data_IF_767631483883
#
_entry.id   IF_767631483883
#
_cell.length_a   1.000
_cell.length_b   1.000
_cell.length_c   1.000
_cell.angle_alpha   90.00
_cell.angle_beta   90.00
_cell.angle_gamma   90.00
#
_symmetry.space_group_name_H-M   'P 1'
#
loop_
_entity.id
_entity.type
_entity.pdbx_description
1 polymer ?
#
# COMPACT_ATOMS: atom_id res chain seq x y z
N UNK A 1 -22.72 29.11 -7.65
CA UNK A 1 -22.00 30.06 -7.45
C UNK A 1 -20.89 29.77 -6.82
N UNK A 2 -20.83 30.36 -5.50
CA UNK A 2 -19.98 30.36 -4.16
C UNK A 2 -19.49 29.41 -3.79
N UNK A 3 -20.57 28.42 -3.54
CA UNK A 3 -20.31 26.85 -3.32
C UNK A 3 -19.48 26.22 -3.95
N UNK A 4 -19.50 26.05 -5.28
CA UNK A 4 -18.63 25.42 -6.14
C UNK A 4 -17.07 26.18 -6.08
N UNK A 5 -17.11 27.55 -5.89
CA UNK A 5 -15.75 28.38 -5.56
C UNK A 5 -14.96 28.05 -4.56
N UNK A 6 -15.46 27.76 -3.22
CA UNK A 6 -15.18 27.47 -2.29
C UNK A 6 -14.31 25.45 -2.26
N UNK A 7 -15.43 24.89 -2.72
CA UNK A 7 -15.19 23.68 -3.17
C UNK A 7 -13.58 23.39 -4.01
N UNK A 8 -13.72 24.00 -5.16
CA UNK A 8 -12.96 24.28 -6.15
C UNK A 8 -11.17 24.81 -5.29
N UNK A 9 -11.53 25.67 -4.68
CA UNK A 9 -10.14 26.34 -3.89
C UNK A 9 -9.90 25.29 -2.88
N UNK A 10 -10.71 24.74 -1.66
CA UNK A 10 -10.55 23.84 -0.99
C UNK A 10 -9.66 22.75 -1.60
N UNK A 11 -10.02 21.88 -2.50
CA UNK A 11 -9.42 21.24 -3.64
C UNK A 11 -7.91 21.52 -3.68
N UNK A 12 -7.58 22.62 -4.20
CA UNK A 12 -6.03 22.91 -4.68
C UNK A 12 -5.74 23.01 -3.79
N UNK A 13 -5.63 24.02 -2.41
CA UNK A 13 -4.85 23.83 -1.24
C UNK A 13 -4.84 22.54 -0.98
N UNK A 14 -5.64 21.85 -0.78
CA UNK A 14 -5.19 20.05 0.08
C UNK A 14 -4.65 19.58 -1.28
N UNK A 15 -4.56 19.90 -2.48
CA UNK A 15 -3.36 19.23 -3.74
C UNK A 15 -2.37 19.73 -3.43
N UNK A 16 -1.85 21.36 -3.13
CA UNK A 16 -1.06 21.85 -2.96
C UNK A 16 -0.20 21.80 -1.59
N UNK A 17 -1.38 21.25 -0.34
CA UNK A 17 -0.88 20.99 0.84
C UNK A 17 -0.29 19.71 0.97
N UNK A 18 -0.49 18.54 0.20
CA UNK A 18 -0.14 16.94 -0.54
C UNK A 18 1.19 17.63 -1.23
N UNK A 19 0.97 18.41 -1.94
CA UNK A 19 2.44 18.37 -2.67
C UNK A 19 3.73 19.06 -1.83
N UNK A 20 3.29 20.12 -0.74
CA UNK A 20 4.42 20.41 0.16
C UNK A 20 5.02 19.17 1.26
N UNK A 21 3.99 18.33 1.91
CA UNK A 21 4.41 17.38 2.48
C UNK A 21 5.16 16.37 2.29
N UNK A 22 5.39 16.16 0.93
CA UNK A 22 6.27 15.19 0.51
C UNK A 22 7.39 14.87 -0.05
N UNK A 23 8.71 14.51 -0.09
CA UNK A 23 9.74 15.26 -0.90
C UNK A 23 9.72 14.50 -2.01
N UNK A 24 9.73 15.38 -3.20
CA UNK A 24 9.93 15.01 -4.44
C UNK A 24 11.23 14.35 -4.76
N UNK A 25 10.95 13.71 -5.71
CA UNK A 25 12.26 12.75 -6.38
C UNK A 25 13.58 13.32 -6.58
N UNK A 26 14.42 13.44 -6.20
CA UNK A 26 15.60 13.99 -6.69
C UNK A 26 15.50 13.59 -8.24
N UNK A 27 15.80 12.31 -8.62
CA UNK A 27 16.51 11.43 -9.85
C UNK A 27 15.09 11.34 -10.15
N UNK A 28 14.44 12.41 -11.02
CA UNK A 28 13.09 12.26 -11.66
C UNK A 28 13.49 11.83 -12.96
N UNK A 29 14.02 11.20 -13.82
CA UNK A 29 14.03 10.11 -14.75
C UNK A 29 14.10 9.08 -14.50
N UNK A 30 14.25 8.62 -13.60
CA UNK A 30 14.35 7.46 -12.36
C UNK A 30 12.82 6.96 -11.76
N UNK A 31 11.73 8.15 -11.91
CA UNK A 31 10.82 8.23 -11.47
C UNK A 31 9.69 7.30 -12.71
N UNK A 32 8.80 6.23 -12.08
CA UNK A 32 7.98 5.81 -12.34
C UNK A 32 6.54 6.91 -13.03
N UNK A 33 5.99 6.65 -13.88
CA UNK A 33 4.82 6.85 -13.53
C UNK A 33 3.34 7.01 -12.97
N UNK A 34 2.46 7.37 -12.33
CA UNK A 34 1.05 7.21 -11.30
C UNK A 34 1.19 5.42 -12.13
N UNK A 35 0.61 5.49 -13.44
CA UNK A 35 0.13 4.34 -14.38
C UNK A 35 1.05 3.15 -13.81
N UNK A 36 2.43 2.86 -13.97
CA UNK A 36 3.97 2.19 -13.73
C UNK A 36 3.72 1.90 -12.15
N UNK A 37 3.22 2.74 -11.64
CA UNK A 37 4.03 2.74 -9.96
C UNK A 37 2.48 2.00 -9.99
N UNK A 38 0.95 2.10 -10.13
CA UNK A 38 0.31 1.29 -10.11
C UNK A 38 -0.08 -0.34 -10.08
N UNK A 39 0.72 -0.12 -11.23
CA UNK A 39 0.67 -1.69 -11.84
C UNK A 39 1.68 -2.59 -10.93
N UNK A 40 2.27 -1.91 -9.92
CA UNK A 40 3.47 -2.73 -9.18
C UNK A 40 2.73 -3.25 -8.28
N UNK A 41 2.11 -1.95 -7.82
CA UNK A 41 1.27 -2.29 -6.87
C UNK A 41 0.16 -3.66 -7.43
N UNK A 42 -0.69 -3.59 -8.28
CA UNK A 42 -1.24 -4.46 -8.86
C UNK A 42 -1.04 -5.68 -8.41
N UNK A 43 0.18 -6.24 -9.23
CA UNK A 43 0.97 -7.36 -9.25
C UNK A 43 1.43 -7.77 -8.69
N UNK A 44 2.20 -6.69 -7.31
CA UNK A 44 2.97 -7.18 -6.06
C UNK A 44 2.21 -8.18 -5.26
N UNK A 45 3.03 -9.04 -4.51
CA UNK A 45 2.40 -10.14 -3.49
C UNK A 45 2.87 -9.77 -2.07
N UNK A 46 3.95 -9.17 -1.94
CA UNK A 46 4.12 -8.60 -0.60
C UNK A 46 4.67 -7.36 -0.30
N UNK A 47 4.82 -7.07 0.77
CA UNK A 47 5.92 -5.56 1.02
C UNK A 47 5.84 -5.68 2.65
N UNK A 48 6.53 -4.12 2.80
CA UNK A 48 6.89 -3.89 4.02
C UNK A 48 5.68 -2.56 4.34
N UNK A 49 5.22 -3.09 5.53
CA UNK A 49 4.51 -1.92 6.14
C UNK A 49 5.02 -1.57 7.09
N UNK A 50 5.45 -0.33 7.09
CA UNK A 50 6.40 0.57 8.37
C UNK A 50 5.09 1.45 9.08
N UNK A 51 5.26 1.48 10.63
CA UNK A 51 4.38 1.77 11.54
C UNK A 51 5.53 2.71 12.55
N UNK A 52 4.83 3.26 13.43
CA UNK A 52 5.69 3.85 14.24
C UNK A 52 5.29 2.88 15.19
N UNK A 53 6.42 2.38 16.01
CA UNK A 53 6.34 0.88 17.18
C UNK A 53 6.45 1.67 17.82
N UNK A 54 7.14 0.91 19.31
CA UNK A 54 7.16 1.31 20.57
C UNK A 54 8.55 2.50 20.50
N UNK A 55 8.63 3.82 21.83
CA UNK A 55 9.29 4.44 21.93
C UNK A 55 9.85 5.28 20.67
N UNK A 56 8.99 5.50 19.66
CA UNK A 56 9.00 5.86 17.94
C UNK A 56 9.86 5.34 17.42
N UNK A 57 10.18 4.31 17.71
CA UNK A 57 11.30 3.11 16.77
C UNK A 57 10.35 3.10 15.85
N UNK A 58 11.08 3.03 14.59
CA UNK A 58 10.42 2.81 12.95
C UNK A 58 9.85 1.25 13.30
N UNK A 59 8.76 0.52 12.84
CA UNK A 59 8.56 -0.90 12.97
C UNK A 59 7.96 -1.26 11.66
N UNK A 60 9.15 -2.48 11.05
CA UNK A 60 8.57 -2.17 9.92
C UNK A 60 8.47 -3.97 9.43
N UNK A 61 7.56 -4.63 8.92
CA UNK A 61 6.80 -5.57 9.32
C UNK A 61 6.45 -5.90 7.66
N UNK A 62 6.98 -7.14 7.25
CA UNK A 62 6.58 -7.78 5.81
C UNK A 62 5.15 -8.46 5.87
N UNK A 63 4.38 -8.03 4.77
CA UNK A 63 2.75 -8.67 5.20
C UNK A 63 2.53 -8.44 3.40
N UNK A 64 1.82 -9.61 3.29
CA UNK A 64 0.38 -9.91 2.31
C UNK A 64 -0.05 -8.90 1.97
N UNK A 65 -0.64 -8.34 0.88
CA UNK A 65 -1.91 -7.00 0.55
C UNK A 65 -2.37 -7.06 -1.03
N UNK A 66 -3.57 -6.66 -0.68
CA UNK A 66 -4.23 -6.57 -1.57
C UNK A 66 -4.40 -4.87 -1.77
N UNK A 67 -4.10 -4.33 -3.51
CA UNK A 67 -4.46 -3.06 -3.83
C UNK A 67 -5.65 -2.97 -4.99
N UNK A 68 -6.65 -2.23 -4.56
CA UNK A 68 -8.22 -2.45 -5.41
C UNK A 68 -8.24 -1.45 -6.25
N UNK A 69 -7.22 -0.43 -6.52
CA UNK A 69 -7.44 0.99 -6.86
C UNK A 69 -7.21 2.19 -6.57
N UNK A 70 -7.82 2.13 -5.44
CA UNK A 70 -8.04 3.25 -4.37
C UNK A 70 -7.52 2.36 -3.02
N UNK A 71 -7.42 2.07 -2.23
CA UNK A 71 -7.00 0.97 -1.38
C UNK A 71 -5.68 0.21 -0.88
N UNK A 72 -5.47 -0.20 0.01
CA UNK A 72 -3.86 -1.24 0.19
C UNK A 72 -4.89 -1.97 1.39
N UNK A 73 -5.24 -3.37 1.51
CA UNK A 73 -5.95 -4.18 2.53
C UNK A 73 -4.74 -4.82 2.84
N UNK A 74 -4.91 -5.19 4.02
CA UNK A 74 -4.21 -6.32 4.67
C UNK A 74 -5.09 -6.67 5.45
N UNK A 75 -4.66 -8.25 6.20
CA UNK A 75 -5.36 -9.20 7.24
C UNK A 75 -4.25 -9.17 8.53
N UNK A 76 -4.70 -9.22 9.46
CA UNK A 76 -4.10 -9.80 10.87
C UNK A 76 -4.63 -10.38 11.58
N UNK A 77 -3.62 -10.77 12.67
CA UNK A 77 -4.73 -11.26 14.06
C UNK A 77 -5.31 -10.00 14.66
N UNK A 78 -6.02 -10.31 15.54
CA UNK A 78 -6.69 -9.81 16.56
C UNK A 78 -6.14 -8.52 17.32
N UNK A 79 -4.99 -8.97 17.71
CA UNK A 79 -4.12 -8.38 18.72
C UNK A 79 -2.47 -8.63 18.35
N UNK A 80 -2.23 -7.66 18.98
CA UNK A 80 -0.11 -7.76 18.85
C UNK A 80 0.24 -6.21 18.11
N UNK A 81 1.70 -6.07 18.58
CA UNK A 81 2.42 -4.83 18.49
C UNK A 81 1.96 -3.96 16.95
N UNK A 82 1.56 -4.71 16.00
CA UNK A 82 1.04 -4.16 14.65
C UNK A 82 -0.26 -3.66 14.95
N UNK A 83 -1.18 -4.32 15.70
CA UNK A 83 -2.77 -3.64 15.89
C UNK A 83 -2.61 -2.15 16.77
N UNK A 84 -1.78 -2.53 18.13
CA UNK A 84 -1.45 -1.25 18.72
C UNK A 84 -1.06 -0.06 18.14
N UNK A 85 0.11 -0.63 17.57
CA UNK A 85 0.65 0.35 16.44
C UNK A 85 -0.23 1.35 16.17
N UNK A 86 -0.71 0.69 15.31
CA UNK A 86 -2.16 1.08 14.55
C UNK A 86 -3.26 2.00 15.23
N UNK A 87 -3.43 1.60 16.58
CA UNK A 87 -4.21 2.29 17.33
C UNK A 87 -3.70 3.27 17.56
N UNK A 88 -2.35 3.50 18.09
CA UNK A 88 -1.74 5.10 18.34
C UNK A 88 -1.68 5.48 17.51
N UNK A 89 -1.01 5.24 16.33
CA UNK A 89 -0.28 6.25 15.19
C UNK A 89 -1.19 5.66 13.36
N UNK A 90 -2.46 6.51 13.07
CA UNK A 90 -2.70 6.02 11.93
C UNK A 90 -1.70 6.47 10.33
N UNK A 91 -0.56 7.18 10.80
CA UNK A 91 0.39 7.58 9.65
C UNK A 91 1.09 5.76 9.66
N UNK A 92 0.86 5.76 7.98
CA UNK A 92 1.69 4.16 7.18
C UNK A 92 2.38 4.77 6.22
N UNK A 93 3.55 4.28 6.13
CA UNK A 93 4.00 3.59 4.57
C UNK A 93 4.44 2.75 4.56
N UNK A 94 4.04 1.94 3.30
CA UNK A 94 4.07 0.63 2.66
C UNK A 94 5.32 0.89 1.29
N UNK A 95 5.99 -0.13 1.61
CA UNK A 95 7.06 -0.25 0.34
C UNK A 95 6.87 -1.84 -0.36
N UNK A 96 6.85 -1.73 -1.77
CA UNK A 96 6.59 -2.99 -2.47
C UNK A 96 8.30 -2.77 -3.44
N UNK A 97 8.84 -4.16 -3.26
CA UNK A 97 9.75 -4.52 -4.43
C UNK A 97 9.35 -5.20 -5.34
N UNK A 98 9.77 -4.96 -6.41
CA UNK A 98 8.58 -5.22 -7.47
C UNK A 98 10.39 -5.93 -8.45
N UNK A 99 11.46 -5.42 -8.78
CA UNK A 99 12.28 -6.36 -9.13
C UNK A 99 13.28 -5.70 -8.39
N UNK A 100 14.47 -6.96 -8.47
CA UNK A 100 15.32 -7.07 -7.10
C UNK A 100 16.94 -7.81 -8.23
N UNK A 101 16.93 -7.04 -9.14
CA UNK A 101 18.33 -8.02 -10.06
C UNK A 101 19.69 -7.29 -9.82
N UNK A 102 20.80 -8.09 -9.58
CA UNK A 102 22.09 -7.94 -9.23
C UNK A 102 22.76 -8.01 -10.45
N UNK A 103 23.45 -6.64 -10.80
CA UNK A 103 24.23 -7.02 -12.32
C UNK A 103 25.76 -6.64 -11.93
N UNK A 104 26.20 -8.59 -11.68
CA UNK A 104 27.72 -8.10 -11.33
C UNK A 104 28.76 -7.35 -12.07
N UNK A 105 28.97 -7.36 -13.55
CA UNK A 105 29.72 -6.70 -14.09
C UNK A 105 29.29 -5.46 -14.39
N UNK A 106 28.41 -4.88 -13.69
CA UNK A 106 28.20 -3.18 -13.56
C UNK A 106 28.42 -3.05 -12.24
N UNK A 107 28.83 -3.64 -11.44
CA UNK A 107 28.47 -3.13 -10.01
C UNK A 107 26.98 -2.31 -9.12
N UNK A 108 26.04 -2.87 -10.00
CA UNK A 108 24.91 -2.15 -9.79
C UNK A 108 23.81 -3.25 -9.61
N UNK A 109 22.38 -2.70 -9.15
CA UNK A 109 21.24 -3.29 -9.43
C UNK A 109 19.84 -2.95 -9.95
N UNK A 110 19.62 -3.68 -10.82
CA UNK A 110 18.35 -3.29 -11.77
C UNK A 110 17.44 -3.78 -11.16
N UNK A 111 16.56 -2.16 -9.84
CA UNK A 111 15.85 -2.28 -9.27
C UNK A 111 14.19 -1.41 -9.52
N UNK A 112 12.96 -1.91 -9.40
CA UNK A 112 11.84 -1.32 -9.73
C UNK A 112 11.39 -1.73 -8.01
N UNK A 113 11.23 -0.16 -7.55
CA UNK A 113 9.81 -0.27 -6.38
C UNK A 113 9.04 1.12 -6.51
N UNK A 114 8.08 0.57 -5.11
CA UNK A 114 6.74 1.97 -5.36
C UNK A 114 6.78 2.23 -3.58
N UNK A 115 6.85 3.19 -3.26
CA UNK A 115 6.58 3.87 -1.77
C UNK A 115 5.42 4.37 -2.07
N UNK A 116 4.40 4.05 -0.66
CA UNK A 116 2.86 4.52 -0.03
C UNK A 116 3.25 5.43 1.10
N UNK A 117 2.61 6.63 1.31
CA UNK A 117 2.68 6.73 2.34
C UNK A 117 1.17 7.05 2.79
N UNK A 118 0.55 7.21 3.50
CA UNK A 118 -1.09 6.99 3.94
C UNK A 118 -1.29 7.38 5.27
N UNK A 119 -2.93 7.38 5.14
CA UNK A 119 -2.97 6.32 7.09
C UNK A 119 -4.14 4.97 6.76
N UNK A 120 -3.08 3.71 7.80
CA UNK A 120 -4.14 3.06 7.67
C UNK A 120 -4.91 2.44 9.14
N UNK A 121 -6.20 2.27 8.93
CA UNK A 121 -7.10 1.70 10.18
C UNK A 121 -7.55 0.31 10.17
N UNK A 122 -8.23 -0.19 11.62
CA UNK A 122 -8.47 -1.26 11.41
C UNK A 122 -10.16 -1.05 11.11
N UNK A 123 -10.91 -2.42 10.28
CA UNK A 123 -11.97 -2.26 9.81
C UNK A 123 -12.66 -2.41 10.81
N UNK A 124 -13.55 -2.20 11.21
CA UNK A 124 -14.97 -2.39 12.50
C UNK A 124 -16.39 -2.69 11.96
N UNK A 125 -16.11 -2.43 10.71
CA UNK A 125 -17.46 -3.03 9.90
C UNK A 125 -17.89 -4.27 9.09
N UNK A 126 -18.65 -4.88 9.44
CA UNK A 126 -18.16 -6.91 9.30
C UNK A 126 -18.62 -7.06 7.46
N UNK A 127 -19.11 -5.85 6.62
CA UNK A 127 -19.73 -6.02 5.62
C UNK A 127 -18.20 -5.72 4.41
N UNK A 128 -17.52 -4.48 5.33
CA UNK A 128 -16.43 -3.59 4.93
C UNK A 128 -14.92 -4.91 4.88
N UNK A 129 -15.34 -5.57 6.23
CA UNK A 129 -14.42 -6.87 6.35
C UNK A 129 -14.46 -7.97 5.26
N UNK A 130 -15.29 -8.19 5.26
CA UNK A 130 -16.22 -9.21 4.53
C UNK A 130 -15.81 -8.95 2.88
N UNK A 131 -15.85 -8.16 2.49
CA UNK A 131 -15.69 -7.43 1.35
C UNK A 131 -14.09 -7.52 1.28
N UNK A 132 -13.08 -6.85 1.42
CA UNK A 132 -11.91 -6.37 1.93
C UNK A 132 -10.86 -7.71 1.96
N UNK A 133 -11.39 -8.97 2.84
CA UNK A 133 -11.09 -10.24 3.01
C UNK A 133 -11.05 -11.02 2.11
N UNK A 134 -12.33 -10.63 1.04
CA UNK A 134 -12.80 -11.71 -0.36
C UNK A 134 -11.78 -11.41 -1.51
N UNK A 135 -11.62 -9.79 -1.51
CA UNK A 135 -10.43 -9.50 -2.34
C UNK A 135 -9.31 -10.00 -2.48
N UNK A 136 -8.67 -10.17 -0.99
CA UNK A 136 -7.28 -10.96 -0.63
C UNK A 136 -7.16 -12.16 -1.50
N UNK A 137 -8.37 -13.08 -0.88
CA UNK A 137 -8.79 -14.23 -0.95
C UNK A 137 -8.75 -14.88 -2.63
N UNK A 138 -8.95 -13.62 -3.27
CA UNK A 138 -9.17 -13.95 -5.13
C UNK A 138 -8.13 -13.68 -5.61
N UNK A 139 -7.22 -13.05 -4.92
CA UNK A 139 -5.77 -12.04 -5.53
C UNK A 139 -5.00 -13.58 -5.09
N UNK A 140 -4.94 -14.57 -3.75
CA UNK A 140 -3.88 -15.31 -3.60
C UNK A 140 -4.39 -16.71 -3.53
N UNK A 141 -5.79 -17.23 -4.11
CA UNK A 141 -6.59 -18.33 -4.76
C UNK A 141 -7.26 -17.87 -5.65
N UNK A 142 -6.66 -17.90 -7.15
CA UNK A 142 -7.58 -16.99 -8.20
C UNK A 142 -8.22 -18.43 -8.50
N UNK A 143 -8.06 -19.67 -8.52
CA UNK A 143 -8.72 -20.47 -8.78
C UNK A 143 -9.80 -21.19 -8.18
N UNK A 144 -9.71 -20.68 -6.96
CA UNK A 144 -10.68 -20.83 -5.85
C UNK A 144 -12.00 -20.53 -6.43
N UNK A 145 -13.34 -21.46 -5.83
CA UNK A 145 -15.02 -21.03 -6.43
C UNK A 145 -15.44 -19.92 -4.98
N UNK A 146 -16.00 -18.90 -5.03
CA UNK A 146 -16.58 -18.25 -4.36
C UNK A 146 -17.17 -18.85 -3.10
N UNK A 147 -17.78 -20.31 -3.60
CA UNK A 147 -18.17 -21.16 -2.45
C UNK A 147 -16.60 -21.50 -1.26
N UNK A 148 -15.83 -21.81 -1.79
CA UNK A 148 -14.72 -22.12 -0.93
C UNK A 148 -13.74 -21.03 -0.65
N UNK A 149 -13.67 -19.45 -1.10
CA UNK A 149 -13.73 -18.41 -0.84
C UNK A 149 -14.17 -18.11 0.59
N UNK A 150 -15.71 -18.69 0.48
CA UNK A 150 -16.43 -18.40 1.71
C UNK A 150 -16.24 -19.17 2.64
N UNK A 151 -16.44 -20.67 2.39
CA UNK A 151 -16.05 -21.64 3.65
C UNK A 151 -14.84 -21.28 4.28
N UNK A 152 -13.94 -20.65 3.73
CA UNK A 152 -12.56 -20.31 4.12
C UNK A 152 -12.79 -19.28 5.48
N UNK A 153 -12.95 -18.13 4.42
CA UNK A 153 -13.32 -16.83 5.34
C UNK A 153 -14.76 -16.95 6.89
N UNK A 154 -15.29 -17.83 6.40
CA UNK A 154 -16.14 -18.07 7.54
C UNK A 154 -15.54 -19.47 8.83
N UNK A 155 -14.88 -20.05 8.34
CA UNK A 155 -13.87 -20.60 9.16
C UNK A 155 -13.19 -19.91 10.30
N UNK A 156 -12.77 -18.88 9.76
CA UNK A 156 -11.76 -18.15 10.17
C UNK A 156 -12.24 -16.74 10.80
N UNK A 157 -13.36 -16.35 10.30
CA UNK A 157 -13.79 -15.28 10.52
C UNK A 157 -13.43 -14.59 11.95
N UNK A 158 -13.59 -15.00 13.39
CA UNK A 158 -13.73 -14.89 14.44
C UNK A 158 -12.00 -14.76 15.11
N UNK A 159 -11.21 -14.67 13.99
CA UNK A 159 -9.43 -15.09 14.46
C UNK A 159 -8.88 -13.91 13.95
N UNK A 160 -9.32 -12.91 12.56
CA UNK A 160 -8.80 -12.00 12.60
C UNK A 160 -9.36 -10.68 12.87
N UNK A 161 -8.44 -9.79 11.72
CA UNK A 161 -9.32 -7.96 11.96
C UNK A 161 -8.64 -8.15 9.81
N UNK A 162 -9.02 -7.00 9.54
CA UNK A 162 -8.65 -6.04 8.29
C UNK A 162 -8.31 -4.98 8.57
N UNK A 163 -7.14 -4.70 7.56
CA UNK A 163 -6.43 -3.16 7.75
C UNK A 163 -6.82 -2.38 7.02
N UNK A 164 -7.25 -1.23 6.40
CA UNK A 164 -7.29 -0.71 5.29
C UNK A 164 -6.49 0.78 5.34
N UNK A 165 -5.65 0.85 4.53
CA UNK A 165 -5.03 2.10 4.10
C UNK A 165 -5.12 3.17 2.98
N UNK A 166 -5.49 4.04 3.23
CA UNK A 166 -5.81 5.18 2.20
C UNK A 166 -4.62 5.79 1.92
N UNK A 167 -4.94 5.67 0.63
CA UNK A 167 -2.95 6.45 0.35
C UNK A 167 -2.96 7.92 -0.11
N UNK A 168 -2.40 8.82 0.55
CA UNK A 168 -1.82 10.05 0.54
C UNK A 168 -0.93 10.48 -0.52
N UNK A 169 -0.08 9.67 -0.64
CA UNK A 169 0.90 10.21 -1.27
C UNK A 169 1.71 8.66 -1.92
N UNK A 170 1.87 8.27 -3.35
CA UNK A 170 2.54 7.23 -3.84
C UNK A 170 4.24 8.14 -5.11
N UNK A 171 4.90 7.08 -4.55
CA UNK A 171 5.65 7.11 -5.56
C UNK A 171 6.60 5.62 -6.06
N UNK A 172 7.03 5.77 -7.35
CA UNK A 172 7.62 4.89 -8.07
C UNK A 172 8.98 4.97 -8.21
N UNK A 173 10.26 4.13 -8.71
CA UNK A 173 11.17 4.28 -8.72
C UNK A 173 11.93 3.42 -9.31
N UNK A 174 12.90 3.33 -10.42
CA UNK A 174 13.53 2.38 -10.94
C UNK A 174 14.85 2.51 -11.63
N UNK A 175 15.92 1.54 -11.24
CA UNK A 175 17.14 2.24 -11.68
C UNK A 175 17.43 2.36 -13.28
N UNK A 176 17.87 3.26 -13.29
CA UNK A 176 18.67 3.42 -15.04
C UNK A 176 18.69 2.77 -16.05
N UNK A 177 19.14 1.30 -15.62
CA UNK A 177 19.43 0.38 -16.42
C UNK A 177 18.16 -0.24 -17.24
N UNK A 178 17.16 0.36 -16.31
CA UNK A 178 15.69 -0.41 -17.26
C UNK A 178 15.36 0.50 -17.60
N UNK A 179 15.56 2.06 -17.94
CA UNK A 179 15.35 2.98 -18.53
C UNK A 179 15.51 2.88 -19.96
N UNK A 180 16.59 1.69 -20.51
CA UNK A 180 17.32 1.82 -21.77
C UNK A 180 16.80 0.34 -22.82
N UNK A 181 15.77 -0.13 -22.17
CA UNK A 181 15.27 -1.43 -22.69
C UNK A 181 14.02 -1.10 -22.91
N UNK A 182 13.48 0.16 -23.38
CA UNK A 182 12.39 0.73 -24.26
C UNK A 182 12.66 0.63 -25.64
#
# INVERSE_FOLDING_TARGET
GVESSILFVSTILDHIRRYMMFHTMRRKIQQLSPEEAEAVLLRGTAGVLALTGDEAFPYAVPISYVYDGAHIYFHSALEGHKIDAVRQNPHASFAVIDQDEIIPEKYTTAFRSVIVFGSIRIIEDDAEKRASIRKLAVKYAPNNTEQQHAAVIDGAWQRFCMLEMSIAHMTGKQAIELLTKK
#
